data_IF_854670065559
#
_entry.id   IF_854670065559
#
_cell.length_a   1.000
_cell.length_b   1.000
_cell.length_c   1.000
_cell.angle_alpha   90.00
_cell.angle_beta   90.00
_cell.angle_gamma   90.00
#
_symmetry.space_group_name_H-M   'P 1'
#
loop_
_entity.id
_entity.type
_entity.pdbx_description
1 polymer ?
#
# COMPACT_ATOMS: atom_id res chain seq x y z
N UNK A 1 -12.99 -11.24 22.49
CA UNK A 1 -11.47 -11.07 22.96
C UNK A 1 -11.24 -10.28 21.43
N UNK A 2 -10.95 -9.30 21.92
CA UNK A 2 -10.11 -8.27 20.74
C UNK A 2 -9.16 -7.89 20.38
N UNK A 3 -8.38 -9.08 20.66
CA UNK A 3 -7.10 -9.67 20.43
C UNK A 3 -6.39 -10.09 18.65
N UNK A 4 -7.63 -10.78 18.02
CA UNK A 4 -7.97 -11.60 16.96
C UNK A 4 -8.04 -10.51 15.81
N UNK A 5 -8.61 -9.66 16.07
CA UNK A 5 -8.62 -8.29 14.55
C UNK A 5 -7.28 -7.44 14.62
N UNK A 6 -6.12 -7.49 14.97
CA UNK A 6 -4.89 -6.70 15.25
C UNK A 6 -4.09 -6.80 14.05
N UNK A 7 -4.41 -7.92 13.55
CA UNK A 7 -3.51 -8.66 12.46
C UNK A 7 -3.92 -8.44 10.81
N UNK A 8 -4.77 -8.15 10.64
CA UNK A 8 -5.31 -7.47 9.13
C UNK A 8 -4.88 -6.35 8.66
N UNK A 9 -3.78 -5.87 9.31
CA UNK A 9 -3.44 -4.53 9.64
C UNK A 9 -2.02 -4.15 8.12
N UNK A 10 -1.04 -5.60 8.57
CA UNK A 10 0.12 -5.78 8.17
C UNK A 10 -0.01 -5.79 6.24
N UNK A 11 -1.10 -6.22 5.52
CA UNK A 11 -0.29 -6.04 3.88
C UNK A 11 -0.58 -4.68 3.17
N UNK A 12 -0.40 -3.62 4.13
CA UNK A 12 -0.14 -2.33 3.34
C UNK A 12 0.92 -2.50 2.65
N UNK A 13 1.08 -2.41 1.36
CA UNK A 13 1.92 -1.90 0.13
C UNK A 13 3.02 -0.40 0.70
N UNK A 14 4.16 -0.61 0.83
CA UNK A 14 4.53 0.94 1.33
C UNK A 14 4.14 1.52 0.19
N UNK A 15 3.02 2.28 0.26
CA UNK A 15 3.52 3.69 -0.56
C UNK A 15 4.32 4.39 -1.26
N UNK A 16 4.39 4.22 -2.77
CA UNK A 16 5.52 4.81 -3.02
C UNK A 16 5.43 6.26 -2.66
N UNK A 17 5.94 6.45 -1.68
CA UNK A 17 5.94 7.71 -1.81
C UNK A 17 6.98 8.59 -2.67
N UNK A 18 6.43 8.84 -3.45
CA UNK A 18 7.06 10.30 -4.70
C UNK A 18 8.19 10.52 -3.87
N UNK A 19 8.66 10.38 -4.63
CA UNK A 19 10.60 11.19 -3.94
C UNK A 19 10.02 12.65 -4.77
N UNK A 20 9.22 13.57 -3.75
CA UNK A 20 9.39 14.67 -4.00
C UNK A 20 10.31 15.24 -3.67
N UNK A 21 10.91 15.99 -4.74
CA UNK A 21 12.44 16.73 -5.14
C UNK A 21 12.63 17.03 -3.02
N UNK A 22 13.61 17.08 -2.79
CA UNK A 22 13.87 16.71 -1.34
C UNK A 22 14.32 18.75 -1.39
N UNK A 23 13.13 19.18 -0.45
CA UNK A 23 12.64 20.58 -0.87
C UNK A 23 13.84 21.41 0.09
N UNK A 24 14.71 22.13 -0.71
CA UNK A 24 15.77 22.85 -0.09
C UNK A 24 15.26 23.59 1.20
N UNK A 25 15.91 23.11 2.47
CA UNK A 25 15.06 24.01 3.73
C UNK A 25 16.12 24.42 4.29
N UNK A 26 16.31 25.53 4.47
CA UNK A 26 17.73 26.01 5.75
C UNK A 26 17.06 25.27 7.44
N UNK A 27 18.26 24.90 8.07
CA UNK A 27 18.56 24.60 9.31
C UNK A 27 17.90 24.81 10.29
N UNK A 28 18.03 26.42 10.12
CA UNK A 28 16.62 27.27 10.81
C UNK A 28 15.28 27.20 11.34
N UNK A 29 14.97 27.06 9.24
CA UNK A 29 13.37 27.29 8.73
C UNK A 29 13.41 25.70 9.34
N UNK A 30 13.67 24.53 9.38
CA UNK A 30 13.26 23.36 9.48
C UNK A 30 12.94 23.00 11.13
N UNK A 31 13.89 23.97 11.74
CA UNK A 31 13.62 23.38 13.67
C UNK A 31 12.30 24.88 13.90
N UNK A 32 12.39 25.55 12.84
CA UNK A 32 11.02 26.54 13.23
C UNK A 32 9.93 25.30 12.89
N UNK A 33 9.68 25.29 11.53
CA UNK A 33 8.54 24.40 11.07
C UNK A 33 8.08 23.00 12.22
N UNK A 34 8.79 22.63 12.72
CA UNK A 34 8.56 21.73 13.57
C UNK A 34 7.86 21.80 14.96
N UNK A 35 8.58 22.99 15.43
CA UNK A 35 7.73 23.57 16.92
C UNK A 35 6.71 24.39 16.69
N UNK A 36 6.33 24.69 15.63
CA UNK A 36 5.16 25.56 15.16
C UNK A 36 3.88 24.44 14.64
N UNK A 37 4.82 22.93 14.15
CA UNK A 37 3.95 21.91 13.41
C UNK A 37 3.46 22.75 11.96
N UNK A 38 4.49 23.38 11.30
CA UNK A 38 3.98 23.64 9.94
C UNK A 38 4.09 22.54 9.00
N UNK A 39 3.70 21.85 8.01
CA UNK A 39 4.07 21.58 6.74
C UNK A 39 4.51 22.45 5.36
N UNK A 40 5.96 21.63 5.68
CA UNK A 40 6.32 22.08 4.38
C UNK A 40 6.41 22.10 3.02
N UNK A 41 5.43 20.88 2.80
CA UNK A 41 5.50 20.46 1.55
C UNK A 41 4.58 21.48 1.03
N UNK A 42 3.73 22.27 1.40
CA UNK A 42 3.29 23.54 0.74
C UNK A 42 3.65 25.09 0.45
N UNK A 43 5.34 25.13 1.48
CA UNK A 43 5.57 26.49 1.08
C UNK A 43 6.28 26.61 -0.16
N UNK A 44 6.17 28.15 -0.52
CA UNK A 44 7.25 28.29 -1.54
C UNK A 44 8.20 29.29 -0.62
N UNK A 45 9.53 28.50 -1.24
CA UNK A 45 10.73 29.15 -0.62
C UNK A 45 11.35 30.64 -1.27
N UNK A 46 11.67 31.33 -0.58
CA UNK A 46 12.19 32.73 -1.14
C UNK A 46 14.11 32.93 -0.70
N UNK A 47 14.67 32.19 -0.63
CA UNK A 47 15.91 31.98 -0.33
C UNK A 47 16.61 31.50 -1.77
N UNK A 48 18.12 31.81 -1.75
CA UNK A 48 19.08 31.70 -3.12
C UNK A 48 18.47 30.14 -3.24
N UNK A 49 18.37 29.95 -4.79
CA UNK A 49 17.99 28.47 -5.54
C UNK A 49 16.70 27.90 -4.66
N UNK A 50 15.99 28.45 -4.07
CA UNK A 50 14.56 27.97 -3.70
C UNK A 50 14.39 27.46 -2.41
N UNK A 51 15.24 27.86 -1.51
CA UNK A 51 15.86 27.52 -0.28
C UNK A 51 14.02 28.38 0.43
N UNK A 52 13.51 27.40 1.65
CA UNK A 52 13.01 27.75 2.31
C UNK A 52 14.13 28.45 3.82
N UNK A 53 13.40 29.72 4.18
CA UNK A 53 14.07 30.66 5.43
C UNK A 53 13.11 30.86 6.17
N UNK A 54 13.72 31.40 7.04
CA UNK A 54 12.96 31.30 8.35
C UNK A 54 12.23 32.03 8.77
N UNK A 55 11.82 33.21 7.72
CA UNK A 55 10.26 34.09 7.46
C UNK A 55 9.27 33.57 6.51
N UNK A 56 10.07 32.61 5.63
CA UNK A 56 8.67 31.93 4.61
C UNK A 56 7.55 30.63 5.81
N UNK A 57 8.59 29.98 6.61
CA UNK A 57 7.80 29.29 7.76
C UNK A 57 7.43 30.20 8.77
N UNK A 58 7.55 31.60 8.92
CA UNK A 58 6.53 32.10 10.02
C UNK A 58 5.43 33.08 8.94
N UNK A 59 5.55 33.41 8.18
CA UNK A 59 4.40 34.03 6.88
C UNK A 59 3.26 32.19 6.99
N UNK A 60 3.85 31.20 6.93
CA UNK A 60 3.04 29.94 6.99
C UNK A 60 2.18 29.75 7.89
N UNK A 61 2.92 29.98 9.16
CA UNK A 61 2.15 29.82 10.56
C UNK A 61 1.21 30.80 10.39
N UNK A 62 1.36 32.13 9.96
CA UNK A 62 0.52 32.92 10.69
C UNK A 62 -0.90 33.29 9.68
N UNK A 63 -0.65 32.39 8.36
CA UNK A 63 -1.57 32.13 7.20
C UNK A 63 -2.33 30.96 7.51
N UNK A 64 -2.17 30.13 8.30
CA UNK A 64 -3.11 28.98 8.58
C UNK A 64 -2.66 27.82 7.75
N UNK A 65 -3.37 26.41 7.99
CA UNK A 65 -2.66 25.46 7.07
C UNK A 65 -3.99 25.91 5.73
N UNK A 66 -3.37 26.08 4.94
CA UNK A 66 -3.75 26.03 3.45
C UNK A 66 -4.01 24.64 2.94
N UNK A 67 -5.15 24.03 2.74
CA UNK A 67 -5.62 22.78 2.44
C UNK A 67 -5.26 22.46 1.47
N UNK A 68 -4.18 21.50 1.74
CA UNK A 68 -3.31 20.67 0.74
C UNK A 68 -4.37 20.06 -0.30
N UNK A 69 -3.64 20.31 -1.55
CA UNK A 69 -5.10 19.53 -2.28
C UNK A 69 -5.04 18.30 -2.48
N UNK A 70 -6.18 17.99 -1.93
CA UNK A 70 -6.85 16.62 -2.00
C UNK A 70 -6.51 16.05 -3.57
N UNK A 71 -5.37 14.71 -3.43
CA UNK A 71 -5.21 14.05 -4.82
C UNK A 71 -6.36 14.30 -5.58
N UNK A 72 -6.64 14.50 -6.64
CA UNK A 72 -7.91 14.68 -7.54
C UNK A 72 -7.92 12.74 -7.95
N UNK A 73 -9.30 12.31 -7.28
CA UNK A 73 -9.62 11.08 -7.06
C UNK A 73 -9.50 10.19 -8.50
N UNK A 74 -8.83 9.29 -9.14
CA UNK A 74 -8.99 8.56 -10.32
C UNK A 74 -10.24 7.72 -9.81
N UNK A 75 -11.34 8.20 -10.48
CA UNK A 75 -13.04 7.38 -10.73
C UNK A 75 -12.14 5.95 -9.87
N UNK A 76 -12.67 5.84 -8.63
CA UNK A 76 -12.44 4.18 -7.76
C UNK A 76 -13.16 3.76 -8.83
N UNK A 77 -12.69 2.59 -9.50
CA UNK A 77 -13.24 1.49 -10.58
C UNK A 77 -14.62 0.57 -9.28
N UNK A 78 -15.49 0.73 -9.00
CA UNK A 78 -16.71 -0.19 -8.54
C UNK A 78 -15.87 -1.19 -8.26
N UNK A 79 -15.60 -1.41 -7.14
CA UNK A 79 -15.13 -3.16 -6.45
C UNK A 79 -16.32 -3.43 -6.16
N UNK A 80 -16.87 -4.80 -6.66
CA UNK A 80 -17.79 -4.83 -6.03
C UNK A 80 -17.15 -6.30 -5.12
N UNK A 81 -17.39 -6.25 -4.06
CA UNK A 81 -17.19 -7.41 -2.92
C UNK A 81 -18.19 -8.39 -2.94
N UNK A 82 -17.88 -9.71 -3.65
CA UNK A 82 -18.90 -10.50 -3.24
C UNK A 82 -18.25 -11.58 -2.03
N UNK A 83 -19.08 -12.16 -1.19
CA UNK A 83 -18.21 -12.70 0.47
C UNK A 83 -18.75 -14.23 -0.63
N UNK A 84 -17.65 -15.08 0.49
CA UNK A 84 -17.78 -16.29 0.01
C UNK A 84 -18.57 -17.21 0.68
N UNK A 85 -19.59 -18.38 -0.29
CA UNK A 85 -20.20 -19.33 0.54
C UNK A 85 -19.69 -20.23 1.53
N UNK A 86 -20.21 -20.65 2.37
CA UNK A 86 -19.74 -21.99 3.50
C UNK A 86 -18.92 -22.52 2.35
N UNK A 87 -19.30 -23.49 1.62
CA UNK A 87 -18.69 -24.10 0.95
C UNK A 87 -17.33 -23.64 0.58
N UNK A 88 -17.27 -22.50 -0.08
CA UNK A 88 -16.23 -22.14 -1.08
C UNK A 88 -14.70 -22.07 0.51
N UNK A 89 -15.45 -21.31 1.46
CA UNK A 89 -14.58 -21.32 2.36
C UNK A 89 -14.18 -22.35 3.17
N UNK A 90 -14.53 -23.61 3.18
CA UNK A 90 -14.80 -24.99 3.47
C UNK A 90 -13.23 -25.79 2.66
N UNK A 91 -13.69 -25.32 1.43
CA UNK A 91 -12.52 -26.13 0.27
C UNK A 91 -11.36 -25.05 0.58
N UNK A 92 -11.51 -23.73 0.67
CA UNK A 92 -10.38 -23.27 0.43
C UNK A 92 -9.06 -23.44 2.01
N UNK A 93 -10.27 -23.44 2.92
CA UNK A 93 -9.57 -23.51 4.39
C UNK A 93 -8.34 -25.29 4.04
N UNK A 94 -9.34 -26.12 3.52
CA UNK A 94 -8.90 -27.54 3.31
C UNK A 94 -7.44 -27.49 2.18
N UNK A 95 -7.82 -26.87 1.67
CA UNK A 95 -6.35 -26.74 0.16
C UNK A 95 -5.42 -26.10 0.78
N UNK A 96 -5.85 -25.15 1.53
CA UNK A 96 -4.81 -24.37 2.42
C UNK A 96 -3.79 -25.32 3.49
N UNK A 97 -4.90 -26.30 4.24
CA UNK A 97 -3.78 -26.84 5.05
C UNK A 97 -3.32 -28.26 4.43
N UNK A 98 -3.86 -28.52 3.73
CA UNK A 98 -2.80 -29.33 2.53
C UNK A 98 -1.96 -29.21 1.57
N UNK A 99 -1.81 -28.03 1.06
CA UNK A 99 -0.83 -27.41 0.46
C UNK A 99 0.42 -26.94 1.36
N UNK A 100 -0.30 -26.56 2.50
CA UNK A 100 0.99 -25.86 3.90
C UNK A 100 2.06 -27.36 4.59
N UNK A 101 1.18 -28.46 4.90
CA UNK A 101 1.56 -28.95 5.77
C UNK A 101 2.58 -30.48 5.50
N UNK A 102 3.05 -30.56 3.78
CA UNK A 102 3.47 -31.78 3.29
C UNK A 102 4.26 -31.08 1.88
N UNK A 103 5.56 -31.60 1.89
CA UNK A 103 6.49 -30.73 0.61
C UNK A 103 5.46 -31.71 -0.42
N UNK A 104 5.52 -30.89 -1.62
CA UNK A 104 4.88 -31.20 -3.09
C UNK A 104 5.84 -31.16 -4.01
N UNK A 105 6.21 -32.53 -4.60
CA UNK A 105 6.91 -32.77 -5.67
C UNK A 105 5.79 -33.34 -7.00
N UNK A 106 5.93 -33.04 -7.80
CA UNK A 106 5.59 -33.63 -9.49
C UNK A 106 5.97 -34.51 -10.26
N UNK A 107 5.44 -35.50 -10.27
CA UNK A 107 6.58 -36.32 -11.07
C UNK A 107 5.25 -36.94 -12.49
N UNK A 108 5.50 -36.75 -13.28
CA UNK A 108 4.77 -37.01 -15.21
C UNK A 108 5.25 -38.33 -15.30
N UNK A 109 4.70 -38.97 -15.93
CA UNK A 109 5.08 -39.99 -16.93
C UNK A 109 3.61 -40.41 -18.16
N UNK A 110 4.45 -40.67 -18.90
CA UNK A 110 3.66 -40.88 -20.33
C UNK A 110 3.17 -42.46 -20.16
N UNK A 111 1.92 -42.47 -20.67
CA UNK A 111 1.12 -44.07 -20.28
C UNK A 111 0.39 -44.39 -21.94
N UNK A 112 0.53 -45.34 -22.47
CA UNK A 112 -0.18 -45.90 -23.64
C UNK A 112 -1.50 -46.47 -23.29
N UNK A 113 -2.72 -45.99 -23.99
CA UNK A 113 -3.97 -46.50 -23.72
C UNK A 113 -4.84 -47.02 -24.91
N UNK A 114 -3.53 -47.26 -25.47
CA UNK A 114 -4.50 -47.95 -26.85
C UNK A 114 -5.39 -49.58 -26.08
N UNK A 115 -4.96 -50.07 -26.07
CA UNK A 115 -5.45 -51.33 -25.65
C UNK A 115 -6.41 -50.99 -23.96
N UNK A 116 -6.61 -50.04 -23.07
CA UNK A 116 -7.40 -49.96 -22.49
C UNK A 116 -8.71 -49.15 -23.26
N UNK A 117 -8.74 -48.46 -24.56
CA UNK A 117 -9.36 -47.93 -25.27
C UNK A 117 -10.06 -48.97 -25.83
N UNK A 118 -9.44 -49.66 -26.45
CA UNK A 118 -10.34 -51.27 -27.34
C UNK A 118 -11.37 -51.87 -25.92
N UNK A 119 -10.70 -52.12 -25.22
CA UNK A 119 -11.66 -52.77 -23.89
C UNK A 119 -12.75 -52.23 -23.85
N UNK A 120 -13.01 -50.64 -24.19
CA UNK A 120 -14.29 -50.04 -23.84
C UNK A 120 -15.44 -50.34 -24.48
N UNK A 121 -15.28 -50.41 -25.89
CA UNK A 121 -15.62 -50.71 -26.79
C UNK A 121 -16.21 -51.93 -26.88
#
# INVERSE_FOLDING_TARGET
GAAAQAALNVIRRPAEQQDGERQKVSPVARRLAEEQGVDLSGVTGSGPGGRITKEDVEAAAHRGPTPSPKPTARPKAEVEVVELSKMQATIAMRLAQSKFSAPHFYVTSEIAMDDAVRLRQ
#
